data_IF_090491853263
#
_entry.id   IF_090491853263
#
_cell.length_a   1.000
_cell.length_b   1.000
_cell.length_c   1.000
_cell.angle_alpha   90.00
_cell.angle_beta   90.00
_cell.angle_gamma   90.00
#
_symmetry.space_group_name_H-M   'P 1'
#
loop_
_entity.id
_entity.type
_entity.pdbx_description
1 polymer ?
#
# COMPACT_ATOMS: atom_id res chain seq x y z
N UNK A 1 8.30 14.83 0.59
CA UNK A 1 7.75 12.98 1.33
C UNK A 1 8.53 12.02 0.49
N UNK A 2 9.06 10.86 0.66
CA UNK A 2 9.34 10.31 0.04
C UNK A 2 8.26 9.03 -0.32
N UNK A 3 8.46 8.89 -1.85
CA UNK A 3 7.48 8.26 -2.77
C UNK A 3 7.55 6.89 -2.39
N UNK A 4 6.52 5.75 -2.05
CA UNK A 4 6.81 4.31 -2.45
C UNK A 4 5.90 4.07 -2.76
N UNK A 5 6.49 2.76 -4.49
CA UNK A 5 5.59 2.01 -5.11
C UNK A 5 5.10 0.61 -4.32
N UNK A 6 4.26 0.59 -3.87
CA UNK A 6 3.81 -0.38 -3.24
C UNK A 6 3.19 -1.89 -4.58
N UNK A 7 3.58 -2.80 -4.25
CA UNK A 7 2.98 -3.91 -5.39
C UNK A 7 2.29 -4.70 -4.58
N UNK A 8 0.74 -5.17 -4.59
CA UNK A 8 0.43 -6.28 -3.76
C UNK A 8 1.44 -8.05 -4.12
N UNK A 9 1.21 -8.81 -3.06
CA UNK A 9 2.35 -9.84 -3.01
C UNK A 9 1.45 -10.78 -3.43
N UNK A 10 -0.04 -10.64 -2.76
CA UNK A 10 -0.95 -11.70 -2.95
C UNK A 10 -2.16 -10.78 -3.41
N UNK A 11 -3.66 -11.76 -3.53
CA UNK A 11 -4.53 -10.99 -3.77
C UNK A 11 -5.32 -11.19 -2.54
N UNK A 12 -5.90 -9.79 -1.71
CA UNK A 12 -6.20 -9.99 -0.71
C UNK A 12 -8.04 -9.22 -0.45
N UNK A 13 -9.19 -9.57 -0.27
CA UNK A 13 -10.59 -8.82 -0.33
C UNK A 13 -10.77 -8.46 -1.98
N UNK A 14 -10.89 -7.72 -2.70
CA UNK A 14 -11.05 -6.88 -3.41
C UNK A 14 -9.76 -6.50 -4.72
N UNK A 15 -8.56 -6.90 -4.03
CA UNK A 15 -7.54 -6.30 -4.56
C UNK A 15 -6.92 -7.23 -5.28
N UNK A 16 -6.41 -7.38 -6.45
CA UNK A 16 -5.50 -8.13 -7.08
C UNK A 16 -3.98 -8.52 -6.83
N UNK A 17 -3.44 -9.74 -6.48
CA UNK A 17 -2.25 -9.98 -6.65
C UNK A 17 -1.41 -8.93 -7.61
N UNK A 18 -0.28 -8.42 -7.58
CA UNK A 18 0.24 -7.37 -8.17
C UNK A 18 -0.20 -6.40 -8.59
N UNK A 19 -1.48 -5.67 -8.06
CA UNK A 19 -1.63 -4.41 -7.86
C UNK A 19 -0.58 -3.54 -7.25
N UNK A 20 -0.48 -1.93 -8.09
CA UNK A 20 0.93 -1.69 -8.12
C UNK A 20 0.25 0.00 -7.68
N UNK A 21 0.46 0.43 -6.82
CA UNK A 21 -0.07 1.81 -6.38
C UNK A 21 1.29 2.00 -5.99
N UNK A 22 1.02 4.02 -6.20
CA UNK A 22 2.37 5.03 -5.25
C UNK A 22 1.45 5.49 -3.54
N UNK A 23 2.24 5.05 -2.75
CA UNK A 23 1.79 5.69 -1.54
C UNK A 23 3.42 7.25 -1.29
N UNK A 24 2.30 8.25 -0.58
CA UNK A 24 3.42 9.01 -0.09
C UNK A 24 3.34 9.01 1.51
N UNK A 25 4.69 8.34 2.55
CA UNK A 25 4.71 8.28 3.18
C UNK A 25 6.26 9.21 4.09
N UNK A 26 6.42 9.72 5.04
CA UNK A 26 7.27 10.37 6.15
C UNK A 26 7.77 9.17 6.89
N UNK A 27 7.44 8.13 7.01
CA UNK A 27 8.34 7.36 7.51
C UNK A 27 9.64 6.63 6.69
N UNK A 28 10.72 6.54 6.91
CA UNK A 28 11.56 5.33 6.23
C UNK A 28 12.13 4.71 7.62
N UNK A 29 12.43 3.05 6.91
CA UNK A 29 12.72 2.93 5.26
C UNK A 29 11.33 2.31 4.79
N UNK A 30 10.06 2.32 5.00
CA UNK A 30 8.95 1.79 4.47
C UNK A 30 7.54 2.86 5.14
N UNK A 31 6.99 3.13 3.81
CA UNK A 31 5.57 3.70 4.54
C UNK A 31 4.73 2.80 5.66
N UNK A 32 4.02 4.15 6.62
CA UNK A 32 3.55 3.30 7.37
C UNK A 32 2.05 2.97 6.92
N UNK A 33 1.18 2.09 7.67
CA UNK A 33 -0.04 1.41 7.39
C UNK A 33 -0.92 2.28 7.74
N UNK A 34 -0.58 3.48 8.33
CA UNK A 34 -2.19 4.68 8.09
C UNK A 34 -2.23 5.19 6.49
N UNK A 35 -0.78 5.61 6.36
CA UNK A 35 -0.73 6.27 5.03
C UNK A 35 -1.34 5.33 3.58
N UNK A 36 -0.89 4.00 3.92
CA UNK A 36 -1.28 2.81 2.96
C UNK A 36 -2.46 2.24 2.72
N UNK A 37 -2.99 2.80 4.51
CA UNK A 37 -4.83 2.68 4.12
C UNK A 37 -5.70 3.58 3.95
N UNK A 38 -4.79 5.09 3.83
CA UNK A 38 -5.50 5.83 3.41
C UNK A 38 -5.79 5.91 1.79
N UNK A 39 -4.49 5.34 1.22
CA UNK A 39 -4.17 5.18 -0.41
C UNK A 39 -4.96 4.00 -0.61
N UNK A 40 -5.22 2.74 0.71
CA UNK A 40 -6.07 2.05 -0.71
C UNK A 40 -7.42 2.27 -0.35
N UNK A 41 -8.12 3.40 0.83
CA UNK A 41 -9.48 3.34 1.36
C UNK A 41 -9.83 4.76 -0.10
N UNK A 42 -8.67 5.56 -0.50
CA UNK A 42 -8.92 6.75 -1.61
C UNK A 42 -8.73 6.11 -3.09
N UNK A 43 -8.71 4.63 -3.42
CA UNK A 43 -8.62 3.60 -4.31
C UNK A 43 -9.87 2.96 -4.77
N UNK A 44 -10.96 3.56 -3.80
CA UNK A 44 -12.44 2.71 -3.40
C UNK A 44 -12.13 1.23 -3.23
N UNK A 45 -11.06 0.53 -2.58
CA UNK A 45 -11.18 -0.65 -2.14
C UNK A 45 -12.37 -1.23 -0.71
N UNK A 46 -12.86 -2.32 -0.58
CA UNK A 46 -13.49 -2.54 0.20
C UNK A 46 -12.66 -3.05 1.58
N UNK A 47 -13.26 -3.07 2.75
CA UNK A 47 -12.91 -2.93 4.07
C UNK A 47 -11.82 -3.79 4.23
N UNK A 48 -12.23 -5.51 3.66
CA UNK A 48 -10.83 -6.04 3.70
C UNK A 48 -9.43 -5.71 3.44
N UNK A 49 -9.35 -5.10 2.20
CA UNK A 49 -8.78 -4.34 1.26
C UNK A 49 -7.65 -3.35 1.94
N UNK A 50 -8.80 -2.21 2.80
CA UNK A 50 -8.51 -1.44 3.40
C UNK A 50 -7.68 -2.19 4.82
N UNK A 51 -7.70 -3.41 5.30
CA UNK A 51 -7.43 -3.89 6.43
C UNK A 51 -5.30 -4.67 6.16
N UNK A 52 -5.50 -4.68 4.46
CA UNK A 52 -4.25 -5.31 4.03
C UNK A 52 -2.80 -4.17 4.35
N UNK A 53 -3.36 -2.77 5.06
CA UNK A 53 -2.43 -1.89 5.05
C UNK A 53 -0.62 -2.09 6.06
N UNK A 54 -0.72 -3.44 5.98
CA UNK A 54 1.07 -3.74 7.00
C UNK A 54 1.51 -3.53 5.52
N UNK A 55 3.18 -3.30 6.09
CA UNK A 55 3.81 -3.05 4.75
C UNK A 55 4.34 -4.20 4.41
N UNK A 56 4.75 -5.55 5.18
CA UNK A 56 5.27 -6.61 5.07
C UNK A 56 4.10 -7.31 4.20
N UNK A 57 3.26 -6.73 3.59
CA UNK A 57 2.05 -7.56 2.69
C UNK A 57 2.37 -6.99 1.08
N UNK A 58 3.41 -6.16 1.16
CA UNK A 58 3.48 -5.42 0.31
C UNK A 58 5.14 -5.16 -0.14
N UNK A 59 5.38 -5.49 -1.82
CA UNK A 59 6.32 -5.37 -2.63
C UNK A 59 7.03 -3.84 -2.47
N UNK A 60 7.87 -3.28 -1.56
CA UNK A 60 7.98 -1.80 -1.24
C UNK A 60 9.15 -1.60 -2.27
N UNK A 61 8.80 -0.63 -3.53
CA UNK A 61 10.07 0.53 -3.64
C UNK A 61 10.12 1.96 -3.83
N UNK A 62 11.57 2.24 -3.39
CA UNK A 62 11.54 3.56 -2.94
C UNK A 62 11.53 4.48 -4.24
N UNK A 63 10.72 5.20 -4.90
CA UNK A 63 10.73 6.07 -5.88
C UNK A 63 11.89 7.17 -5.84
N UNK A 64 10.87 8.31 -4.56
CA UNK A 64 11.69 9.16 -4.56
C UNK A 64 12.18 9.39 -3.32
#
# INVERSE_FOLDING_TARGET
MPVYKLKAKRKYGDMQGGYEFQVTSATFPNPNAEDIGKEIAKLGFNKDAQSYRSSGNWDITKIS
#
